data_IF_259956618077
#
_entry.id   IF_259956618077
#
_cell.length_a   1.000
_cell.length_b   1.000
_cell.length_c   1.000
_cell.angle_alpha   90.00
_cell.angle_beta   90.00
_cell.angle_gamma   90.00
#
_symmetry.space_group_name_H-M   'P 1'
#
loop_
_entity.id
_entity.type
_entity.pdbx_description
1 polymer ?
#
# COMPACT_ATOMS: atom_id res chain seq x y z
N UNK A 1 -19.52 -27.82 52.00
CA UNK A 1 -18.00 -27.45 51.69
C UNK A 1 -17.68 -27.13 50.23
N UNK A 2 -18.74 -27.50 49.04
CA UNK A 2 -18.64 -26.64 47.69
C UNK A 2 -18.52 -25.67 47.80
N UNK A 3 -19.82 -25.10 48.40
CA UNK A 3 -20.13 -23.31 48.25
C UNK A 3 -18.66 -22.61 49.15
N UNK A 4 -18.67 -23.19 49.99
CA UNK A 4 -17.32 -21.91 50.75
C UNK A 4 -15.93 -21.72 49.98
N UNK A 5 -15.60 -22.67 48.88
CA UNK A 5 -14.51 -22.37 47.87
C UNK A 5 -14.75 -22.00 46.86
N UNK A 6 -15.84 -22.26 45.89
CA UNK A 6 -16.58 -21.05 44.89
C UNK A 6 -16.59 -19.66 45.54
N UNK A 7 -17.32 -19.62 47.01
CA UNK A 7 -17.31 -17.86 47.04
C UNK A 7 -15.55 -17.22 47.24
N UNK A 8 -15.03 -18.31 47.86
CA UNK A 8 -13.29 -17.99 48.18
C UNK A 8 -12.87 -17.52 46.97
N UNK A 9 -13.02 -18.55 45.61
CA UNK A 9 -12.08 -18.48 44.35
C UNK A 9 -12.92 -17.22 43.86
N UNK A 10 -14.00 -16.69 43.55
CA UNK A 10 -14.49 -15.83 43.39
C UNK A 10 -14.06 -14.59 44.36
N UNK A 11 -13.91 -14.00 45.63
CA UNK A 11 -13.31 -13.28 45.79
C UNK A 11 -12.03 -13.23 45.70
N UNK A 12 -10.76 -14.16 45.49
CA UNK A 12 -9.93 -14.11 45.27
C UNK A 12 -9.39 -13.75 43.98
N UNK A 13 -10.37 -13.23 42.94
CA UNK A 13 -10.32 -13.82 41.14
C UNK A 13 -10.93 -11.94 41.53
N UNK A 14 -12.09 -11.34 42.22
CA UNK A 14 -12.44 -10.05 42.42
C UNK A 14 -11.12 -8.85 43.01
N UNK A 15 -9.98 -9.50 44.06
CA UNK A 15 -9.08 -9.07 44.48
C UNK A 15 -8.09 -8.79 43.85
N UNK A 16 -8.07 -9.91 42.76
CA UNK A 16 -6.63 -9.88 41.80
C UNK A 16 -7.06 -9.07 40.26
N UNK A 17 -8.28 -9.07 40.22
CA UNK A 17 -9.09 -8.16 39.33
C UNK A 17 -8.67 -6.88 39.50
N UNK A 18 -9.37 -6.35 40.63
CA UNK A 18 -8.78 -4.81 42.09
C UNK A 18 -7.92 -4.39 41.49
N UNK A 19 -6.54 -5.26 41.96
CA UNK A 19 -5.25 -4.64 41.99
C UNK A 19 -4.78 -4.31 40.70
N UNK A 20 -5.02 -5.61 39.63
CA UNK A 20 -4.97 -5.28 38.12
C UNK A 20 -4.81 -3.97 37.39
N UNK A 21 -6.65 -3.83 37.95
CA UNK A 21 -7.28 -2.61 37.80
C UNK A 21 -6.73 -1.19 38.10
N UNK A 22 -6.50 -1.01 39.48
CA UNK A 22 -5.59 -0.53 39.83
C UNK A 22 -3.97 -0.18 39.47
N UNK A 23 -3.43 -0.91 39.03
CA UNK A 23 -1.95 -1.20 38.49
C UNK A 23 -1.91 0.07 37.18
N UNK A 24 -3.14 -0.54 36.07
CA UNK A 24 -3.48 -0.17 34.65
C UNK A 24 -3.83 1.58 35.05
N UNK A 25 -4.65 2.17 35.90
CA UNK A 25 -5.29 3.13 36.03
C UNK A 25 -4.22 4.32 36.65
N UNK A 26 -2.74 3.33 37.46
CA UNK A 26 -1.48 4.17 37.65
C UNK A 26 -0.92 3.95 36.41
N UNK A 27 -0.88 3.45 35.83
CA UNK A 27 0.37 3.05 34.43
C UNK A 27 -0.22 4.36 33.01
N UNK A 28 -1.95 4.54 33.26
CA UNK A 28 -2.60 5.42 32.93
C UNK A 28 -2.39 6.86 33.04
N UNK A 29 -2.95 7.01 33.93
CA UNK A 29 -1.83 8.30 35.17
C UNK A 29 -0.57 9.00 34.78
N UNK A 30 0.45 8.08 34.83
CA UNK A 30 1.51 8.20 34.26
C UNK A 30 1.79 8.47 32.98
N UNK A 31 1.24 8.00 32.39
CA UNK A 31 1.21 8.15 30.60
C UNK A 31 0.58 9.41 30.25
N UNK A 32 -0.70 9.81 30.89
CA UNK A 32 -0.97 10.75 30.31
C UNK A 32 -0.50 12.13 31.01
N UNK A 33 0.14 11.78 32.34
CA UNK A 33 1.53 13.01 32.86
C UNK A 33 2.34 13.22 32.14
N UNK A 34 2.56 12.16 31.03
CA UNK A 34 4.27 12.56 30.46
C UNK A 34 3.74 12.81 29.08
N UNK A 35 2.44 12.94 28.71
CA UNK A 35 1.62 13.04 27.31
C UNK A 35 1.87 15.25 27.47
N UNK A 36 1.23 15.13 28.89
CA UNK A 36 0.75 16.54 29.18
C UNK A 36 2.55 17.45 29.21
N UNK A 37 3.34 17.10 29.69
CA UNK A 37 4.40 17.61 29.97
C UNK A 37 5.16 17.73 28.73
N UNK A 38 5.31 16.67 27.93
CA UNK A 38 5.64 17.11 26.40
C UNK A 38 5.12 17.87 25.63
N UNK A 39 3.77 17.83 25.64
CA UNK A 39 2.78 18.68 25.16
C UNK A 39 3.21 20.10 25.58
N UNK A 40 3.52 20.45 26.85
CA UNK A 40 3.73 21.69 27.69
C UNK A 40 5.28 21.63 27.26
N UNK A 41 5.87 21.06 26.75
CA UNK A 41 7.31 21.87 26.30
C UNK A 41 7.46 22.09 24.92
N UNK A 42 6.40 21.14 24.19
CA UNK A 42 6.33 21.48 22.77
C UNK A 42 5.63 22.55 22.25
N UNK A 43 4.46 23.32 23.13
CA UNK A 43 4.05 24.60 23.40
C UNK A 43 5.34 26.05 23.59
N UNK A 44 6.14 25.49 24.80
CA UNK A 44 7.16 26.57 24.52
C UNK A 44 8.03 26.53 23.75
N UNK A 45 8.16 25.47 22.80
CA UNK A 45 8.99 25.32 21.87
C UNK A 45 8.64 25.87 20.33
N UNK A 46 7.67 26.12 20.28
CA UNK A 46 6.63 26.46 18.88
C UNK A 46 6.45 27.84 18.98
N UNK A 47 6.22 28.35 20.37
CA UNK A 47 6.06 29.57 20.65
C UNK A 47 7.24 31.14 19.79
N UNK A 48 8.51 30.16 20.18
CA UNK A 48 9.45 30.75 19.80
C UNK A 48 9.66 30.85 17.90
N UNK A 49 9.04 30.06 16.84
CA UNK A 49 9.55 29.72 15.66
C UNK A 49 8.43 30.80 14.80
N UNK A 50 7.51 31.77 15.07
CA UNK A 50 6.98 32.48 14.23
C UNK A 50 7.71 32.92 12.92
N UNK A 51 8.10 32.29 11.43
CA UNK A 51 8.59 32.94 10.59
C UNK A 51 6.68 32.89 9.60
N UNK A 52 6.39 33.63 9.30
CA UNK A 52 5.48 34.23 8.47
C UNK A 52 5.58 33.60 6.80
N UNK A 53 4.56 32.75 6.76
CA UNK A 53 4.68 32.09 5.55
C UNK A 53 3.60 32.97 4.10
N UNK A 54 4.11 33.87 3.66
CA UNK A 54 3.75 34.76 2.56
C UNK A 54 3.17 33.81 1.47
N UNK A 55 1.74 33.41 1.67
CA UNK A 55 1.19 32.80 0.23
C UNK A 55 1.42 33.60 -0.68
N UNK A 56 2.10 33.26 -1.52
CA UNK A 56 2.41 34.06 -3.11
C UNK A 56 1.49 33.37 -4.42
N UNK A 57 0.22 34.11 -3.87
CA UNK A 57 -0.84 34.57 -5.04
C UNK A 57 -0.27 34.17 -6.84
N UNK A 58 -0.19 33.16 -7.55
CA UNK A 58 0.35 33.34 -8.86
C UNK A 58 -0.79 33.84 -9.70
N UNK A 59 -0.29 34.78 -10.38
CA UNK A 59 -1.49 36.07 -11.40
C UNK A 59 -0.64 35.20 -12.58
N UNK A 60 -1.23 34.54 -13.67
CA UNK A 60 -0.39 34.13 -15.25
C UNK A 60 0.82 35.48 -15.73
N UNK A 61 1.12 35.12 -17.13
CA UNK A 61 2.04 35.88 -17.74
C UNK A 61 2.65 36.95 -17.06
N UNK A 62 4.28 35.91 -17.28
CA UNK A 62 5.53 36.22 -17.83
C UNK A 62 6.56 35.22 -18.42
N UNK A 63 6.55 35.62 -20.06
CA UNK A 63 7.87 34.69 -20.08
C UNK A 63 9.15 35.13 -19.55
N UNK A 64 9.81 33.95 -18.69
CA UNK A 64 10.93 33.76 -18.37
C UNK A 64 11.78 33.28 -19.94
N UNK A 65 12.46 33.67 -20.80
CA UNK A 65 13.76 33.35 -21.68
C UNK A 65 15.09 32.95 -20.60
N UNK A 66 15.70 32.17 -20.36
CA UNK A 66 16.43 31.67 -19.76
C UNK A 66 17.97 31.17 -20.92
N UNK A 67 18.90 31.07 -20.18
CA UNK A 67 20.01 31.00 -21.45
C UNK A 67 20.15 29.30 -21.85
N UNK A 68 20.84 29.20 -22.69
CA UNK A 68 20.92 27.94 -22.51
C UNK A 68 21.89 26.93 -22.02
N UNK A 69 22.00 26.20 -21.18
CA UNK A 69 23.27 25.30 -20.71
C UNK A 69 23.62 24.43 -21.83
N UNK A 70 24.69 23.91 -20.91
CA UNK A 70 25.39 23.24 -22.17
C UNK A 70 25.24 21.72 -22.66
N UNK A 71 24.76 21.41 -24.16
CA UNK A 71 24.46 19.99 -24.23
C UNK A 71 25.23 18.56 -23.61
N UNK A 72 25.14 18.26 -22.32
CA UNK A 72 25.74 17.27 -21.77
C UNK A 72 24.95 15.78 -22.61
N UNK A 73 25.74 14.99 -23.11
CA UNK A 73 25.55 13.90 -24.23
C UNK A 73 23.87 12.99 -23.69
N UNK A 74 23.12 12.82 -24.24
CA UNK A 74 21.98 12.01 -24.87
C UNK A 74 22.55 10.31 -23.59
N UNK A 75 21.61 10.40 -22.44
CA UNK A 75 21.67 9.54 -21.81
C UNK A 75 20.68 8.04 -22.15
N UNK A 76 21.33 7.32 -22.81
CA UNK A 76 20.68 6.68 -23.81
C UNK A 76 19.39 5.59 -22.67
N UNK A 77 18.13 5.51 -22.68
CA UNK A 77 17.09 4.33 -22.16
C UNK A 77 17.58 3.49 -21.78
N UNK A 78 19.08 3.09 -22.51
CA UNK A 78 19.72 1.50 -21.41
C UNK A 78 20.04 1.25 -19.93
N UNK A 79 20.57 2.45 -19.28
CA UNK A 79 21.23 2.84 -18.11
C UNK A 79 19.86 3.20 -17.39
N UNK A 80 18.98 1.69 -16.45
CA UNK A 80 18.53 2.19 -15.87
C UNK A 80 19.70 2.00 -14.35
N UNK A 81 19.28 3.12 -13.63
CA UNK A 81 20.18 3.43 -12.62
C UNK A 81 20.27 2.35 -11.44
N UNK A 82 21.77 1.43 -11.50
CA UNK A 82 21.90 0.38 -10.83
C UNK A 82 20.96 0.47 -9.57
N UNK A 83 20.85 1.73 -8.78
CA UNK A 83 20.09 1.62 -7.48
C UNK A 83 18.41 1.43 -7.29
N UNK A 84 17.94 1.86 -8.68
CA UNK A 84 16.28 1.39 -9.16
C UNK A 84 16.61 -0.28 -9.33
N UNK A 85 17.15 -0.56 -9.65
CA UNK A 85 17.30 -2.16 -9.91
C UNK A 85 17.52 -3.16 -9.01
N UNK A 86 18.35 -2.41 -8.00
CA UNK A 86 18.41 -3.44 -6.54
C UNK A 86 17.07 -3.39 -5.84
N UNK A 87 16.24 -1.67 -6.16
CA UNK A 87 15.25 -1.54 -5.38
C UNK A 87 14.45 -2.83 -5.99
N UNK A 88 13.94 -2.85 -7.33
CA UNK A 88 13.56 -3.61 -7.64
C UNK A 88 13.53 -5.41 -7.44
N UNK A 89 14.89 -5.95 -7.27
CA UNK A 89 15.35 -6.71 -7.04
C UNK A 89 14.34 -7.23 -5.22
N UNK A 90 14.48 -6.32 -4.74
CA UNK A 90 14.80 -6.27 -3.46
C UNK A 90 12.75 -6.50 -3.14
N UNK A 91 12.08 -5.75 -3.91
CA UNK A 91 10.73 -5.92 -4.01
C UNK A 91 10.25 -7.57 -4.62
N UNK A 92 10.90 -7.62 -5.81
CA UNK A 92 10.85 -8.82 -6.31
C UNK A 92 10.93 -10.35 -5.24
N UNK A 93 11.51 -10.38 -4.44
CA UNK A 93 12.35 -10.53 -3.14
C UNK A 93 10.97 -10.88 -2.30
N UNK A 94 10.45 -9.60 -1.78
CA UNK A 94 9.22 -9.06 -1.02
C UNK A 94 7.89 -10.39 -2.01
N UNK A 95 7.92 -10.19 -3.23
CA UNK A 95 6.69 -10.89 -3.54
C UNK A 95 6.96 -11.70 -4.66
N UNK A 96 7.70 -13.40 -4.04
CA UNK A 96 8.13 -14.68 -4.91
C UNK A 96 7.07 -14.88 -5.83
N UNK A 97 7.73 -15.35 -7.27
CA UNK A 97 6.70 -15.70 -7.98
C UNK A 97 6.40 -17.27 -7.37
N UNK A 98 4.74 -17.39 -7.28
CA UNK A 98 3.83 -18.43 -6.58
C UNK A 98 2.95 -19.27 -7.99
N UNK A 99 3.41 -20.37 -8.71
CA UNK A 99 2.35 -21.07 -10.14
C UNK A 99 1.28 -21.01 -9.08
N UNK A 100 0.20 -20.90 -9.77
CA UNK A 100 -1.21 -21.23 -9.90
C UNK A 100 -1.40 -22.49 -10.95
N UNK A 101 -1.46 -23.29 -10.18
CA UNK A 101 -1.86 -24.66 -11.26
C UNK A 101 -3.56 -25.24 -10.54
N UNK A 102 -4.46 -24.66 -9.89
CA UNK A 102 -5.49 -25.05 -9.61
C UNK A 102 -5.96 -24.04 -8.16
N UNK A 103 -7.60 -23.90 -8.36
CA UNK A 103 -8.07 -22.92 -7.18
C UNK A 103 -8.42 -23.58 -5.94
N UNK A 104 -8.12 -24.66 -6.10
CA UNK A 104 -8.12 -25.10 -5.08
C UNK A 104 -7.00 -25.24 -3.90
N UNK A 105 -5.49 -25.35 -4.51
CA UNK A 105 -4.29 -25.00 -3.63
C UNK A 105 -3.79 -23.53 -3.22
N UNK A 106 -4.97 -22.76 -3.50
CA UNK A 106 -5.22 -21.36 -2.89
C UNK A 106 -5.84 -21.20 -1.95
N UNK A 107 -5.03 -20.26 -0.76
CA UNK A 107 -5.86 -19.73 0.74
C UNK A 107 -7.21 -19.94 0.63
N UNK A 108 -8.05 -20.31 1.41
CA UNK A 108 -9.18 -20.86 1.47
C UNK A 108 -9.01 -19.92 2.90
N UNK A 109 -10.04 -18.34 3.29
CA UNK A 109 -10.22 -18.38 4.53
C UNK A 109 -11.10 -19.01 5.87
N UNK A 110 -11.96 -19.65 5.18
CA UNK A 110 -13.18 -20.29 5.33
C UNK A 110 -12.46 -21.45 6.13
N UNK A 111 -10.89 -22.52 5.67
CA UNK A 111 -10.56 -23.83 6.11
C UNK A 111 -9.62 -22.80 6.86
N UNK A 112 -9.21 -21.90 7.05
CA UNK A 112 -7.82 -21.40 7.82
C UNK A 112 -8.32 -20.48 8.96
N UNK A 113 -7.30 -21.23 9.79
CA UNK A 113 -7.80 -20.98 11.50
C UNK A 113 -7.01 -19.80 12.04
N UNK A 114 -7.34 -19.34 12.95
CA UNK A 114 -6.82 -18.22 13.99
C UNK A 114 -7.02 -18.63 15.48
N UNK A 115 -5.80 -18.30 15.75
CA UNK A 115 -5.71 -18.61 17.42
C UNK A 115 -5.19 -17.65 18.47
N UNK A 116 -5.64 -17.09 19.63
CA UNK A 116 -4.95 -16.03 20.39
C UNK A 116 -4.07 -16.36 21.11
N UNK A 117 -3.25 -15.67 21.10
CA UNK A 117 -1.98 -15.81 21.93
C UNK A 117 -1.42 -15.60 23.16
N UNK A 118 -1.14 -16.33 24.28
CA UNK A 118 -1.62 -16.26 25.60
C UNK A 118 -2.72 -15.29 25.77
N UNK A 119 -4.07 -15.62 26.11
CA UNK A 119 -5.14 -15.02 26.49
C UNK A 119 -5.32 -14.42 27.53
N UNK A 120 -5.98 -13.75 27.83
CA UNK A 120 -6.18 -13.19 29.61
C UNK A 120 -7.82 -12.77 29.21
N UNK A 121 -8.61 -12.48 30.52
CA UNK A 121 -9.64 -12.45 30.84
C UNK A 121 -9.69 -10.80 30.42
N UNK A 122 -8.60 -10.05 30.38
CA UNK A 122 -8.79 -8.31 30.79
C UNK A 122 -7.28 -7.66 30.05
N UNK A 123 -7.39 -6.53 29.11
CA UNK A 123 -6.34 -5.96 29.04
C UNK A 123 -6.23 -4.79 29.14
N UNK A 124 -5.18 -3.98 28.96
CA UNK A 124 -4.91 -2.70 29.06
C UNK A 124 -4.72 -2.18 28.52
N UNK A 125 -5.50 -0.95 27.99
CA UNK A 125 -4.81 -0.18 26.65
C UNK A 125 -3.20 0.10 26.71
N UNK A 126 -2.74 0.32 25.47
CA UNK A 126 -1.51 0.32 24.80
C UNK A 126 -0.92 -1.07 25.12
N UNK A 127 -1.79 -2.44 25.59
CA UNK A 127 -1.34 -3.28 24.99
C UNK A 127 -1.52 -3.94 23.96
N UNK A 128 -0.55 -5.38 23.89
CA UNK A 128 -0.88 -5.92 22.40
C UNK A 128 -1.60 -7.23 22.81
N UNK A 129 -2.60 -7.06 21.47
CA UNK A 129 -3.44 -8.56 21.46
C UNK A 129 -3.01 -9.61 20.19
N UNK A 130 -2.32 -10.11 20.61
CA UNK A 130 -1.47 -11.28 19.05
C UNK A 130 -2.37 -12.19 19.09
N UNK A 131 -2.44 -12.51 17.70
CA UNK A 131 -2.73 -13.91 17.03
C UNK A 131 -1.80 -14.61 16.18
N UNK A 132 -2.27 -15.52 15.88
CA UNK A 132 -1.64 -16.57 14.92
C UNK A 132 -2.87 -17.26 13.99
N UNK A 133 -2.02 -16.55 13.09
CA UNK A 133 -3.62 -17.01 11.83
C UNK A 133 -2.58 -18.79 11.16
N UNK A 134 -3.00 -19.27 11.20
CA UNK A 134 -2.43 -20.60 10.17
C UNK A 134 -3.30 -20.56 8.77
N UNK A 135 -2.84 -20.54 7.63
CA UNK A 135 -3.54 -20.47 6.37
C UNK A 135 -3.44 -22.01 5.92
N UNK A 136 -4.75 -22.11 4.90
CA UNK A 136 -4.58 -23.64 4.75
C UNK A 136 -5.70 -23.02 3.27
N UNK A 137 -4.84 -24.00 2.55
CA UNK A 137 -6.17 -24.37 1.18
C UNK A 137 -7.63 -24.69 1.09
N UNK A 138 -7.73 -24.61 -0.03
CA UNK A 138 -9.56 -24.88 -0.23
C UNK A 138 -9.94 -26.68 0.03
N UNK A 139 -8.23 -27.09 0.14
CA UNK A 139 -8.29 -28.49 0.20
C UNK A 139 -8.45 -28.98 2.09
N UNK A 140 -8.33 -27.71 2.80
CA UNK A 140 -7.71 -28.05 4.55
C UNK A 140 -6.65 -28.54 4.70
N UNK A 141 -5.53 -28.29 3.62
CA UNK A 141 -3.99 -28.71 3.86
C UNK A 141 -3.60 -27.36 4.21
N UNK A 142 -2.43 -27.74 5.38
CA UNK A 142 -1.91 -26.20 5.55
C UNK A 142 -0.93 -25.71 4.27
N UNK A 143 -0.91 -24.51 4.29
CA UNK A 143 -0.08 -24.06 3.05
C UNK A 143 1.49 -23.90 3.57
N UNK A 144 2.63 -24.07 2.75
CA UNK A 144 3.55 -24.22 2.97
C UNK A 144 4.62 -22.96 3.07
N UNK A 145 3.79 -21.41 2.48
CA UNK A 145 4.09 -20.31 2.31
C UNK A 145 3.52 -19.44 2.71
N UNK A 146 3.78 -18.08 2.14
CA UNK A 146 3.16 -17.04 2.60
C UNK A 146 2.66 -16.23 1.82
N UNK A 147 2.65 -15.09 1.70
CA UNK A 147 2.65 -13.99 0.52
C UNK A 147 0.99 -13.73 0.77
N UNK A 148 0.27 -13.71 1.29
CA UNK A 148 -1.28 -13.68 1.07
C UNK A 148 -1.43 -12.05 1.20
N UNK A 149 -2.36 -11.17 1.07
CA UNK A 149 -2.47 -9.77 0.89
C UNK A 149 -3.81 -10.08 2.17
N UNK A 150 -3.59 -9.75 3.15
CA UNK A 150 -4.30 -10.14 4.51
C UNK A 150 -4.54 -8.32 4.82
N UNK A 151 -6.08 -7.88 5.25
CA UNK A 151 -6.07 -6.80 6.45
C UNK A 151 -6.73 -7.14 7.72
N UNK A 152 -5.70 -6.95 8.24
CA UNK A 152 -6.36 -7.07 9.88
C UNK A 152 -6.99 -5.45 10.20
N UNK A 153 -8.15 -5.78 11.09
CA UNK A 153 -8.63 -4.63 11.80
C UNK A 153 -9.44 -4.65 12.73
N UNK A 154 -9.50 -3.61 14.05
CA UNK A 154 -9.77 -4.08 15.19
C UNK A 154 -11.42 -2.44 14.89
N UNK A 155 -12.15 -2.65 15.89
CA UNK A 155 -13.30 -1.83 15.51
C UNK A 155 -14.54 -1.68 16.75
N UNK A 156 -14.67 -0.94 17.50
CA UNK A 156 -15.77 -0.47 17.90
C UNK A 156 -16.57 0.29 17.64
N UNK A 157 -18.30 -0.29 16.91
CA UNK A 157 -18.93 0.71 16.26
C UNK A 157 -20.05 2.17 16.86
N UNK A 158 -19.77 1.32 18.55
CA UNK A 158 -20.52 1.80 19.71
C UNK A 158 -19.56 3.09 19.79
N UNK A 159 -17.86 3.44 19.69
CA UNK A 159 -16.67 4.17 20.10
C UNK A 159 -16.68 4.75 18.43
N UNK A 160 -17.56 4.55 17.68
CA UNK A 160 -16.69 5.04 15.92
C UNK A 160 -15.54 5.01 15.58
N UNK A 161 -14.53 3.76 16.68
CA UNK A 161 -13.16 3.93 16.87
C UNK A 161 -12.82 2.87 16.48
N UNK A 162 -11.53 2.65 15.24
CA UNK A 162 -11.18 1.48 14.35
C UNK A 162 -9.74 1.65 14.50
N UNK A 163 -8.96 0.42 14.11
CA UNK A 163 -7.74 0.78 13.75
C UNK A 163 -7.24 -0.32 12.81
N UNK A 164 -6.06 -0.58 12.60
CA UNK A 164 -5.24 -1.12 11.81
C UNK A 164 -4.68 -2.67 12.85
N UNK A 165 -4.29 -3.56 12.49
CA UNK A 165 -3.62 -4.79 12.73
C UNK A 165 -2.42 -4.83 12.17
N UNK A 166 -1.04 -4.86 12.62
CA UNK A 166 0.07 -5.64 11.96
C UNK A 166 0.32 -7.03 11.79
N UNK A 167 0.49 -7.25 10.38
CA UNK A 167 0.74 -8.42 9.79
C UNK A 167 1.82 -8.83 9.62
N UNK A 168 2.31 -9.88 9.95
CA UNK A 168 3.50 -10.16 10.10
C UNK A 168 3.48 -11.84 9.55
N UNK A 169 3.96 -11.74 8.33
CA UNK A 169 4.18 -13.00 7.81
C UNK A 169 5.78 -13.71 8.05
N UNK A 170 5.61 -15.59 8.11
CA UNK A 170 6.74 -16.25 8.35
C UNK A 170 7.34 -16.97 7.49
N UNK A 171 6.11 -16.50 6.24
CA UNK A 171 6.33 -17.70 5.02
C UNK A 171 6.38 -18.67 5.14
N UNK A 172 5.72 -19.39 5.88
CA UNK A 172 5.39 -20.83 5.98
C UNK A 172 4.06 -21.80 6.50
N UNK A 173 2.93 -20.53 5.48
CA UNK A 173 1.87 -20.72 6.02
C UNK A 173 1.37 -20.63 7.38
N UNK A 174 2.17 -19.40 8.14
CA UNK A 174 1.46 -18.91 9.71
C UNK A 174 1.89 -17.13 9.36
N UNK A 175 1.15 -16.49 9.93
CA UNK A 175 1.11 -15.53 9.94
C UNK A 175 0.69 -14.60 11.63
N UNK A 176 1.60 -14.10 12.11
CA UNK A 176 1.40 -12.84 13.49
C UNK A 176 0.25 -11.37 12.75
N UNK A 177 -0.37 -11.60 13.81
CA UNK A 177 -1.10 -10.48 13.64
C UNK A 177 -1.35 -9.76 14.82
N UNK A 178 -0.61 -8.57 15.04
CA UNK A 178 -0.66 -7.99 16.06
C UNK A 178 -1.55 -6.72 16.48
N UNK A 179 -2.60 -6.38 17.35
CA UNK A 179 -3.21 -5.71 17.54
C UNK A 179 -2.90 -4.96 18.88
N UNK A 180 -2.14 -3.07 18.58
CA UNK A 180 -2.20 -1.93 19.66
C UNK A 180 -3.58 -1.79 20.12
N UNK A 181 -4.27 -2.17 21.57
CA UNK A 181 -5.41 -1.87 22.28
C UNK A 181 -5.69 -0.70 22.68
N UNK A 182 -5.64 0.37 21.56
CA UNK A 182 -5.84 1.87 21.85
C UNK A 182 -7.03 2.11 23.02
N UNK A 183 -8.46 1.85 22.89
CA UNK A 183 -9.47 2.29 23.79
C UNK A 183 -10.12 1.21 24.44
N UNK A 184 -10.35 1.26 25.71
CA UNK A 184 -11.60 0.87 26.49
C UNK A 184 -12.69 0.40 26.00
N UNK A 185 -12.69 -0.92 26.28
CA UNK A 185 -14.35 -1.36 25.58
C UNK A 185 -14.08 -2.80 24.95
N UNK A 186 -15.70 -3.26 24.29
CA UNK A 186 -15.18 -4.56 23.70
C UNK A 186 -14.85 -4.35 22.22
N UNK A 187 -14.07 -4.73 21.85
CA UNK A 187 -13.42 -4.84 20.34
C UNK A 187 -13.63 -5.54 19.62
N UNK A 188 -14.27 -5.64 18.21
CA UNK A 188 -14.50 -6.78 17.42
C UNK A 188 -13.06 -6.73 16.55
N UNK A 189 -12.64 -8.05 15.82
CA UNK A 189 -11.48 -8.00 15.25
C UNK A 189 -12.53 -8.57 14.03
N UNK A 190 -11.17 -8.16 12.39
CA UNK A 190 -11.53 -8.83 11.41
C UNK A 190 -10.40 -8.98 10.84
N UNK A 191 -9.98 -10.46 10.43
CA UNK A 191 -8.86 -10.62 9.44
C UNK A 191 -9.89 -11.12 8.29
N UNK A 192 -9.54 -10.28 7.02
CA UNK A 192 -10.29 -10.36 5.90
C UNK A 192 -8.77 -10.79 4.61
N UNK A 193 -8.79 -12.06 3.89
CA UNK A 193 -7.96 -12.46 2.76
C UNK A 193 -8.47 -11.78 1.60
N UNK A 194 -7.84 -11.03 0.82
CA UNK A 194 -8.42 -9.97 0.30
C UNK A 194 -7.28 -10.40 -1.39
N UNK A 195 -6.23 -11.24 -1.03
CA UNK A 195 -6.16 -11.92 -2.07
C UNK A 195 -5.28 -13.17 -2.30
N UNK A 196 -4.95 -14.16 -2.35
CA UNK A 196 -4.54 -15.11 -1.99
C UNK A 196 -3.11 -14.80 -2.84
N UNK A 197 -2.11 -15.27 -1.73
CA UNK A 197 -0.37 -15.28 -2.69
C UNK A 197 0.04 -15.41 -4.06
N UNK A 198 -0.81 -15.94 -4.60
CA UNK A 198 -0.78 -16.81 -5.81
C UNK A 198 -1.64 -15.59 -6.74
N UNK A 199 -2.66 -15.03 -5.86
CA UNK A 199 -3.15 -14.07 -6.95
C UNK A 199 -2.74 -12.28 -6.77
N UNK A 200 -1.59 -11.82 -5.36
CA UNK A 200 -0.95 -11.13 -5.22
C UNK A 200 0.91 -11.76 -6.19
N UNK A 201 1.01 -12.69 -6.00
CA UNK A 201 2.06 -12.85 -7.56
C UNK A 201 2.11 -12.91 -8.97
N UNK A 202 0.66 -13.32 -9.27
CA UNK A 202 -0.05 -12.37 -10.75
C UNK A 202 -0.14 -11.27 -10.74
N UNK A 203 -0.69 -10.43 -9.76
CA UNK A 203 -1.04 -9.37 -10.18
C UNK A 203 0.93 -8.82 -9.90
N UNK A 204 1.49 -8.90 -9.21
CA UNK A 204 2.97 -8.60 -9.27
C UNK A 204 3.47 -8.60 -10.48
N UNK A 205 3.49 -9.60 -11.19
CA UNK A 205 4.26 -10.13 -12.61
C UNK A 205 3.52 -9.47 -13.73
N UNK A 206 1.77 -9.35 -13.40
CA UNK A 206 0.93 -8.80 -14.83
C UNK A 206 1.80 -7.35 -14.81
N UNK A 207 1.72 -6.47 -13.54
CA UNK A 207 2.20 -5.08 -13.54
C UNK A 207 3.46 -4.69 -13.95
N UNK A 208 4.69 -5.75 -13.64
CA UNK A 208 5.71 -5.75 -14.00
C UNK A 208 5.76 -6.21 -15.19
N UNK A 209 5.23 -6.29 -16.30
CA UNK A 209 5.05 -6.88 -17.78
C UNK A 209 4.97 -6.29 -18.70
N UNK A 210 4.41 -4.92 -18.53
CA UNK A 210 4.62 -3.87 -19.39
C UNK A 210 3.77 -2.51 -19.48
N UNK A 211 4.41 -1.41 -20.30
CA UNK A 211 3.49 -0.07 -20.04
C UNK A 211 2.77 0.07 -21.28
N UNK A 212 2.45 -1.17 -21.49
CA UNK A 212 1.33 -1.04 -23.04
C UNK A 212 -0.41 -0.53 -22.87
N UNK A 213 -0.60 -0.39 -21.67
CA UNK A 213 -1.99 -0.46 -20.96
C UNK A 213 -2.48 0.77 -21.46
N UNK A 214 -1.88 1.65 -22.18
CA UNK A 214 -2.47 2.70 -22.05
C UNK A 214 -2.30 3.29 -23.57
N UNK A 215 -3.19 3.58 -24.54
CA UNK A 215 -2.57 4.56 -25.60
C UNK A 215 -3.00 5.55 -25.39
N UNK A 216 -1.22 6.03 -26.19
CA UNK A 216 -1.78 7.49 -26.17
C UNK A 216 -1.84 8.35 -27.43
N UNK A 217 -2.74 9.07 -27.64
CA UNK A 217 -2.98 9.86 -29.49
C UNK A 217 -3.05 11.11 -29.27
N UNK A 218 -1.99 11.82 -30.26
CA UNK A 218 -2.04 12.99 -30.03
C UNK A 218 -2.52 13.15 -31.47
N UNK A 219 -3.41 14.66 -31.28
CA UNK A 219 -4.02 15.46 -32.25
C UNK A 219 -3.12 16.52 -32.46
N UNK A 220 -2.91 16.39 -33.86
CA UNK A 220 -1.73 17.47 -35.00
C UNK A 220 -3.15 18.52 -35.66
N UNK A 221 -3.14 19.70 -35.49
CA UNK A 221 -3.31 20.78 -36.44
C UNK A 221 -2.81 21.55 -36.80
N UNK A 222 -3.58 21.96 -38.46
CA UNK A 222 -2.77 22.98 -38.97
C UNK A 222 -3.71 23.75 -39.94
N UNK A 223 -4.47 24.72 -39.24
CA UNK A 223 -5.56 25.34 -39.69
C UNK A 223 -6.96 24.28 -39.86
N UNK A 224 -7.54 24.14 -40.57
CA UNK A 224 -8.25 23.06 -40.06
C UNK A 224 -8.36 21.60 -40.41
N UNK A 225 -6.95 21.48 -40.92
CA UNK A 225 -6.52 19.74 -40.72
C UNK A 225 -6.36 19.43 -39.81
N UNK A 226 -6.67 18.16 -39.30
CA UNK A 226 -6.37 17.33 -37.79
C UNK A 226 -5.77 16.07 -38.12
N UNK A 227 -4.85 15.79 -37.76
CA UNK A 227 -4.44 14.64 -37.56
C UNK A 227 -3.90 13.65 -36.57
N UNK A 228 -4.79 12.11 -36.10
CA UNK A 228 -4.44 11.72 -35.09
C UNK A 228 -2.97 11.32 -35.15
N UNK A 229 -2.50 11.01 -34.20
CA UNK A 229 -1.05 10.03 -34.12
C UNK A 229 -0.79 9.51 -32.88
N UNK A 230 -0.06 8.17 -32.93
CA UNK A 230 0.11 8.01 -31.39
C UNK A 230 1.54 8.55 -31.34
N UNK A 231 1.21 7.96 -29.87
CA UNK A 231 2.48 8.64 -28.98
C UNK A 231 2.53 7.88 -27.73
N UNK A 232 3.92 8.41 -26.94
CA UNK A 232 3.91 7.39 -26.19
C UNK A 232 5.33 7.94 -25.06
N UNK A 233 5.49 6.91 -24.20
CA UNK A 233 6.88 7.29 -23.53
C UNK A 233 7.83 6.56 -24.20
N UNK A 234 7.80 5.29 -24.69
CA UNK A 234 8.46 4.21 -25.70
C UNK A 234 7.44 3.75 -26.60
N UNK A 235 7.92 4.05 -28.07
CA UNK A 235 7.65 3.80 -29.14
C UNK A 235 8.32 2.72 -29.95
N UNK A 236 7.48 1.43 -30.27
CA UNK A 236 8.44 0.35 -31.06
C UNK A 236 8.04 0.26 -32.75
N UNK A 237 8.68 1.58 -33.16
CA UNK A 237 8.53 1.70 -34.46
C UNK A 237 9.55 2.99 -35.05
N UNK A 238 9.95 2.34 -36.91
CA UNK A 238 11.52 3.20 -37.17
C UNK A 238 10.58 4.17 -37.83
N UNK A 239 9.27 4.57 -37.70
CA UNK A 239 8.80 5.75 -38.66
C UNK A 239 9.47 7.23 -37.87
N UNK A 240 9.41 7.92 -38.32
CA UNK A 240 10.00 10.00 -37.90
C UNK A 240 9.08 9.83 -36.70
N UNK A 241 9.83 10.33 -35.54
CA UNK A 241 9.38 10.54 -34.64
C UNK A 241 9.53 12.54 -33.87
N UNK A 242 8.41 12.83 -33.55
CA UNK A 242 8.40 14.18 -32.88
C UNK A 242 8.51 13.77 -31.49
N UNK A 243 9.82 14.61 -30.50
CA UNK A 243 10.57 14.38 -29.29
C UNK A 243 9.47 15.34 -28.57
N UNK A 244 9.26 15.40 -27.40
CA UNK A 244 8.88 16.39 -26.52
C UNK A 244 9.54 16.13 -25.20
N UNK A 245 10.85 16.68 -25.13
CA UNK A 245 11.72 16.41 -24.21
C UNK A 245 11.37 17.46 -22.81
N UNK A 246 11.40 16.98 -21.43
CA UNK A 246 11.51 18.12 -20.74
C UNK A 246 12.38 18.11 -19.89
N UNK A 247 13.17 19.46 -20.34
CA UNK A 247 14.49 19.47 -19.96
C UNK A 247 14.67 19.67 -17.89
N UNK A 248 13.86 19.47 -17.62
CA UNK A 248 13.98 19.65 -16.47
C UNK A 248 14.30 17.92 -15.43
N UNK A 249 13.40 16.97 -15.92
CA UNK A 249 13.76 15.80 -15.59
C UNK A 249 13.78 14.64 -16.37
N UNK A 250 14.72 15.21 -17.50
CA UNK A 250 15.46 14.65 -18.41
C UNK A 250 14.69 13.24 -19.46
N UNK A 251 13.11 13.54 -19.29
CA UNK A 251 12.55 12.70 -20.03
C UNK A 251 11.64 13.26 -20.96
N UNK A 252 11.45 12.08 -21.77
CA UNK A 252 11.14 12.63 -23.44
C UNK A 252 9.72 11.68 -23.53
N UNK A 253 8.90 12.64 -23.95
CA UNK A 253 7.55 11.94 -24.60
C UNK A 253 7.55 11.76 -26.13
N UNK A 254 7.16 10.72 -26.72
CA UNK A 254 7.56 11.06 -28.53
C UNK A 254 5.88 10.86 -28.92
N UNK A 255 5.91 11.19 -29.85
CA UNK A 255 4.63 11.25 -31.33
C UNK A 255 5.27 10.23 -32.46
N UNK A 256 4.36 9.50 -33.23
CA UNK A 256 5.11 9.22 -34.61
C UNK A 256 4.57 10.41 -35.52
N UNK A 257 5.55 11.36 -36.07
CA UNK A 257 5.00 12.25 -37.02
C UNK A 257 4.00 12.14 -37.82
N UNK A 258 2.90 13.21 -38.03
CA UNK A 258 1.85 12.83 -39.01
C UNK A 258 2.94 13.30 -40.57
N UNK A 259 2.84 12.52 -41.30
CA UNK A 259 3.08 13.14 -43.15
C UNK A 259 2.75 14.54 -42.96
N UNK A 260 3.28 15.42 -43.83
CA UNK A 260 3.23 17.22 -43.61
C UNK A 260 2.58 17.95 -42.23
N UNK A 261 3.05 17.70 -41.32
CA UNK A 261 2.58 17.83 -40.03
C UNK A 261 3.73 18.49 -39.43
N UNK A 262 4.25 19.75 -39.20
CA UNK A 262 5.54 19.94 -38.05
C UNK A 262 4.84 19.24 -36.66
N UNK A 263 5.74 18.73 -35.95
CA UNK A 263 5.91 18.36 -34.48
C UNK A 263 5.60 19.93 -33.51
N UNK A 264 5.70 20.48 -33.94
CA UNK A 264 5.26 21.95 -32.93
C UNK A 264 3.46 21.93 -33.20
N UNK A 265 2.90 21.14 -34.23
CA UNK A 265 1.45 21.21 -34.35
C UNK A 265 0.84 20.67 -33.36
N UNK A 266 1.28 20.01 -32.32
CA UNK A 266 0.45 19.47 -31.31
C UNK A 266 -0.09 19.97 -30.26
N UNK A 267 -1.46 19.73 -30.48
CA UNK A 267 -2.39 20.62 -29.73
C UNK A 267 -3.16 20.17 -29.10
N UNK A 268 -3.59 18.68 -28.67
CA UNK A 268 -3.72 18.14 -27.51
C UNK A 268 -3.72 16.27 -27.55
N UNK A 269 -3.97 15.78 -26.45
CA UNK A 269 -3.37 14.48 -26.38
C UNK A 269 -4.77 13.76 -25.35
N UNK A 270 -5.00 12.62 -25.98
CA UNK A 270 -6.10 11.94 -25.11
C UNK A 270 -5.63 10.83 -24.72
N UNK A 271 -6.09 9.97 -23.89
CA UNK A 271 -5.61 8.80 -23.37
C UNK A 271 -6.78 7.53 -23.52
N UNK A 272 -6.42 6.27 -23.94
CA UNK A 272 -7.74 5.46 -23.59
C UNK A 272 -7.04 3.60 -22.73
N UNK A 273 -7.49 3.45 -22.53
CA UNK A 273 -6.81 1.74 -21.98
C UNK A 273 -6.63 1.19 -23.00
N UNK A 274 -5.85 0.09 -23.41
CA UNK A 274 -6.06 -1.24 -24.47
C UNK A 274 -6.73 -2.20 -23.57
N UNK A 275 -7.35 -3.15 -24.42
CA UNK A 275 -7.67 -4.18 -23.18
C UNK A 275 -6.94 -5.00 -23.56
N UNK A 276 -6.04 -5.27 -22.59
CA UNK A 276 -4.99 -6.19 -22.60
C UNK A 276 -4.57 -6.21 -21.01
N UNK A 277 -5.07 -7.48 -20.72
CA UNK A 277 -4.68 -8.19 -19.65
C UNK A 277 -3.43 -9.44 -19.52
N UNK A 278 -2.38 -8.78 -18.84
CA UNK A 278 -1.43 -9.93 -18.86
C UNK A 278 -1.34 -11.20 -17.34
N UNK A 279 -3.12 -11.12 -17.05
CA UNK A 279 -3.18 -12.31 -16.42
C UNK A 279 -3.88 -13.11 -17.38
N UNK A 280 -3.10 -14.41 -17.39
CA UNK A 280 -3.95 -15.72 -17.66
C UNK A 280 -5.46 -15.72 -17.36
N UNK A 281 -6.16 -17.03 -18.17
CA UNK A 281 -7.49 -16.88 -17.86
C UNK A 281 -7.40 -18.15 -16.74
N UNK A 282 -7.01 -18.53 -16.27
CA UNK A 282 -6.49 -18.66 -15.09
C UNK A 282 -6.68 -18.31 -13.77
N UNK A 283 -5.37 -17.44 -13.61
CA UNK A 283 -5.31 -16.27 -12.64
C UNK A 283 -6.53 -15.36 -12.16
N UNK A 284 -7.29 -14.92 -14.19
CA UNK A 284 -8.83 -14.60 -13.46
C UNK A 284 -9.33 -15.08 -12.89
N UNK A 285 -9.54 -15.69 -12.28
CA UNK A 285 -10.70 -16.93 -11.15
C UNK A 285 -9.95 -16.77 -9.91
N UNK A 286 -9.19 -15.76 -9.79
CA UNK A 286 -8.65 -15.56 -8.11
C UNK A 286 -8.81 -14.36 -7.75
N UNK A 287 -9.83 -13.60 -8.94
CA UNK A 287 -10.06 -12.24 -8.51
C UNK A 287 -11.90 -12.13 -8.71
N UNK A 288 -12.42 -13.17 -9.62
CA UNK A 288 -13.77 -13.34 -9.28
C UNK A 288 -14.18 -13.62 -7.50
N UNK A 289 -15.55 -13.57 -7.34
CA UNK A 289 -15.71 -13.89 -5.28
C UNK A 289 -16.91 -13.86 -5.91
#
# INVERSE_FOLDING_TARGET
QLNNRLAHKIKTRYQEYKKRKNKCVRIHLLFMSILCMSYSLSFQFWSELHLPIFLHHWNTTTTPSYPEAPLNSVVSPAETDPRIQEIMKKLDQLIPPRPFPHVNTTTSAAHSRVTVLSPRDTYCIGEHLDLLLEVKDYLGRRKEYGGDFLRARMSSPALKAGASGEVTDFNNGTYLVRFTLFWEGQVSLSLLLIHPSEGVSALWRARNQGYDRVIFTGQFANGTSRVLSECGLTLNTSAELCQYLDTRDQEAFYCVKPQHMPCRALTYMTTSNREISYLTLKEKSLFYR
#
